data_IF_308254448199
#
_entry.id   IF_308254448199
#
_cell.length_a   1.000
_cell.length_b   1.000
_cell.length_c   1.000
_cell.angle_alpha   90.00
_cell.angle_beta   90.00
_cell.angle_gamma   90.00
#
_symmetry.space_group_name_H-M   'P 1'
#
loop_
_entity.id
_entity.type
_entity.pdbx_description
1 polymer ?
#
# COMPACT_ATOMS: atom_id res chain seq x y z
N UNK A 1 -17.17 -21.57 -3.84
CA UNK A 1 -17.34 -21.04 -3.89
C UNK A 1 -16.71 -20.56 -3.28
N UNK A 2 -17.03 -20.31 -2.98
CA UNK A 2 -16.86 -19.47 -2.95
C UNK A 2 -16.05 -18.66 -2.19
N UNK A 3 -16.16 -18.98 -2.50
CA UNK A 3 -15.37 -17.87 -2.48
C UNK A 3 -16.31 -16.56 -1.45
N UNK A 4 -16.22 -17.48 -0.78
CA UNK A 4 -16.90 -16.84 0.40
C UNK A 4 -16.29 -15.88 1.02
N UNK A 5 -14.98 -15.65 0.86
CA UNK A 5 -14.14 -14.75 1.44
C UNK A 5 -14.27 -14.03 1.00
N UNK A 6 -14.27 -12.49 1.67
CA UNK A 6 -13.67 -11.10 0.81
C UNK A 6 -12.22 -11.37 0.06
N UNK A 7 -12.15 -10.73 -1.09
CA UNK A 7 -11.43 -10.39 -1.87
C UNK A 7 -10.26 -10.19 -1.45
N UNK A 8 -9.11 -10.40 -1.90
CA UNK A 8 -8.34 -9.76 -1.52
C UNK A 8 -7.93 -9.24 -2.67
N UNK A 9 -7.12 -7.63 -1.62
CA UNK A 9 -6.81 -6.62 -2.93
C UNK A 9 -5.88 -6.90 -3.73
N UNK A 10 -6.32 -6.61 -5.16
CA UNK A 10 -5.07 -6.56 -6.28
C UNK A 10 -3.40 -6.05 -5.83
N UNK A 11 -2.90 -6.51 -6.28
CA UNK A 11 -1.91 -5.66 -6.67
C UNK A 11 -1.51 -4.37 -6.61
N UNK A 12 -2.02 -3.58 -7.55
CA UNK A 12 -2.02 -2.03 -7.42
C UNK A 12 -3.08 -1.42 -5.91
N UNK A 13 -3.98 -2.15 -6.07
CA UNK A 13 -4.57 -1.32 -4.70
C UNK A 13 -3.86 -1.90 -3.22
N UNK A 14 -2.27 -3.01 -3.18
CA UNK A 14 -1.53 -3.06 -2.26
C UNK A 14 -0.20 -2.15 -2.68
N UNK A 15 -0.40 -1.92 -3.60
CA UNK A 15 1.03 -0.69 -3.69
C UNK A 15 0.44 0.53 -3.13
N UNK A 16 -0.79 0.75 -3.23
CA UNK A 16 -1.56 2.29 -3.12
C UNK A 16 -1.58 2.07 -1.31
N UNK A 17 -1.77 0.88 -1.06
CA UNK A 17 -1.99 1.10 0.80
C UNK A 17 -0.71 0.86 1.34
N UNK A 18 0.38 0.57 0.54
CA UNK A 18 2.02 0.62 0.99
C UNK A 18 2.53 1.68 0.95
N UNK A 19 1.81 2.40 0.01
CA UNK A 19 2.60 4.20 -0.13
C UNK A 19 1.75 4.88 0.72
N UNK A 20 0.89 4.91 1.38
CA UNK A 20 -0.20 5.47 2.06
C UNK A 20 1.08 5.80 3.38
N UNK A 21 1.24 5.03 3.95
CA UNK A 21 2.13 4.98 4.79
C UNK A 21 3.06 5.74 4.86
N UNK A 22 3.57 6.38 3.72
CA UNK A 22 4.69 7.05 3.37
C UNK A 22 4.60 8.51 3.03
N UNK A 23 3.91 8.92 2.58
CA UNK A 23 3.23 10.36 2.17
C UNK A 23 3.71 11.32 2.82
N UNK A 24 4.35 11.55 3.68
CA UNK A 24 4.87 12.31 4.60
C UNK A 24 6.54 12.26 3.77
N UNK A 25 7.13 11.59 3.26
CA UNK A 25 8.36 11.37 2.43
C UNK A 25 8.17 12.30 1.06
N UNK A 26 7.00 12.69 0.38
CA UNK A 26 6.82 12.83 -0.81
C UNK A 26 8.18 14.24 -1.47
N UNK A 27 8.37 14.82 -0.40
CA UNK A 27 9.17 16.35 -0.80
C UNK A 27 10.42 16.00 0.02
N UNK A 28 11.06 15.09 0.35
CA UNK A 28 12.31 14.90 0.97
C UNK A 28 13.13 14.22 0.04
N UNK A 29 14.66 14.60 0.67
CA UNK A 29 15.52 14.40 -0.74
C UNK A 29 16.10 12.65 -0.46
N UNK A 30 16.06 12.35 1.04
CA UNK A 30 16.33 11.51 1.32
C UNK A 30 15.02 10.39 1.99
N UNK A 31 14.61 9.32 1.19
CA UNK A 31 13.23 8.43 1.41
C UNK A 31 14.20 7.04 2.07
N UNK A 32 12.57 6.45 2.66
CA UNK A 32 13.10 4.94 3.01
C UNK A 32 12.95 3.61 2.11
N UNK A 33 13.99 3.03 2.14
CA UNK A 33 13.99 1.84 1.27
C UNK A 33 12.58 1.15 0.54
N UNK A 34 11.56 1.12 1.60
CA UNK A 34 9.98 0.98 1.29
C UNK A 34 9.28 1.97 0.08
N UNK A 35 9.67 2.60 -0.36
CA UNK A 35 9.56 3.43 -1.82
C UNK A 35 10.11 3.37 -2.93
N UNK A 36 11.38 2.39 -2.51
CA UNK A 36 11.85 2.14 -4.43
C UNK A 36 11.50 0.61 -5.00
N UNK A 37 11.29 0.40 -6.21
CA UNK A 37 10.92 -0.89 -6.97
C UNK A 37 11.31 -1.74 -5.75
N UNK A 38 12.39 -2.53 -5.76
CA UNK A 38 12.49 -3.53 -4.76
C UNK A 38 11.74 -3.76 -3.32
N UNK A 39 11.55 -2.56 -2.57
CA UNK A 39 10.79 -2.09 -1.64
C UNK A 39 9.42 -2.31 -1.60
N UNK A 40 8.56 -1.94 -2.99
CA UNK A 40 7.70 -1.99 -2.88
C UNK A 40 7.68 -3.54 -3.55
N UNK A 41 8.00 -4.31 -4.01
CA UNK A 41 8.24 -5.32 -4.45
C UNK A 41 7.94 -6.82 -3.45
N UNK A 42 8.93 -5.90 -2.20
CA UNK A 42 9.38 -7.07 -1.17
C UNK A 42 8.08 -6.81 0.23
N UNK A 43 7.58 -4.94 -0.64
CA UNK A 43 6.47 -5.64 1.02
C UNK A 43 4.93 -5.64 0.18
N UNK A 44 4.95 -5.70 -1.03
CA UNK A 44 3.44 -6.45 -1.54
C UNK A 44 3.68 -7.87 -1.99
N UNK A 45 4.81 -8.41 -1.63
CA UNK A 45 5.15 -9.90 -2.13
C UNK A 45 4.82 -10.35 -3.85
N UNK A 46 5.72 -9.43 -4.23
CA UNK A 46 5.96 -9.63 -5.77
C UNK A 46 6.75 -9.71 -6.27
N UNK A 47 7.21 -10.47 -7.55
CA UNK A 47 8.63 -9.93 -8.18
C UNK A 47 8.67 -8.91 -8.63
N UNK A 48 10.26 -8.12 -8.71
CA UNK A 48 10.32 -7.28 -8.84
C UNK A 48 9.66 -6.52 -10.37
N UNK A 49 9.95 -7.75 -11.03
CA UNK A 49 9.98 -7.32 -12.78
C UNK A 49 8.90 -7.07 -12.86
N UNK A 50 7.57 -7.18 -12.04
CA UNK A 50 5.80 -7.27 -12.22
C UNK A 50 6.07 -5.65 -11.63
N UNK A 51 6.82 -5.20 -11.40
CA UNK A 51 6.68 -3.62 -10.32
C UNK A 51 5.98 -2.50 -11.16
N UNK A 52 7.46 -2.58 -12.23
CA UNK A 52 7.30 -1.13 -13.35
C UNK A 52 5.62 -1.18 -14.00
N UNK A 53 5.31 -2.51 -14.44
CA UNK A 53 3.88 -2.43 -14.75
C UNK A 53 3.01 -2.12 -13.98
N UNK A 54 2.64 -2.26 -12.55
CA UNK A 54 1.87 -2.08 -12.11
C UNK A 54 2.01 -0.25 -12.14
N UNK A 55 3.00 -0.19 -11.10
CA UNK A 55 3.23 1.24 -11.08
C UNK A 55 2.58 2.11 -12.64
N UNK A 56 3.05 1.58 -13.65
CA UNK A 56 3.37 2.21 -14.90
C UNK A 56 1.15 3.00 -14.90
N UNK A 57 0.42 1.74 -15.10
CA UNK A 57 -0.80 1.88 -14.92
C UNK A 57 -0.97 3.06 -14.05
N UNK A 58 -0.74 2.87 -12.59
CA UNK A 58 -1.08 3.85 -11.54
C UNK A 58 -0.68 5.35 -11.91
N UNK A 59 0.27 5.79 -12.83
CA UNK A 59 0.71 6.54 -13.27
C UNK A 59 0.17 7.19 -14.09
N UNK A 60 -0.27 6.69 -15.02
CA UNK A 60 -0.95 7.30 -16.17
C UNK A 60 -2.57 7.57 -15.44
N UNK A 61 -2.74 6.88 -14.43
CA UNK A 61 -4.19 7.49 -13.85
C UNK A 61 -4.24 8.31 -12.77
N UNK A 62 -2.36 9.05 -12.48
CA UNK A 62 -2.72 10.47 -11.69
C UNK A 62 -2.16 9.63 -10.60
N UNK A 63 -2.07 8.55 -9.79
CA UNK A 63 -2.07 8.00 -8.99
C UNK A 63 -1.06 8.12 -8.17
N UNK A 64 0.13 7.95 -8.98
CA UNK A 64 1.22 8.20 -7.79
C UNK A 64 2.62 9.40 -8.97
N UNK A 65 3.37 9.35 -8.32
CA UNK A 65 4.71 9.97 -9.25
C UNK A 65 6.43 9.17 -9.78
N UNK A 66 6.49 9.35 -9.86
CA UNK A 66 8.11 8.76 -9.87
C UNK A 66 9.23 9.93 -10.04
N UNK A 67 9.96 9.73 -9.16
CA UNK A 67 11.00 10.69 -8.72
C UNK A 67 12.30 9.80 -8.17
N UNK A 68 13.38 10.71 -9.00
CA UNK A 68 14.99 10.05 -8.69
C UNK A 68 15.23 10.43 -6.61
N UNK A 69 15.60 9.91 -6.34
CA UNK A 69 15.56 9.85 -4.67
C UNK A 69 16.98 9.51 -4.30
N UNK A 70 17.19 9.86 -3.24
CA UNK A 70 18.52 9.02 -2.16
C UNK A 70 17.91 8.18 -1.56
N UNK A 71 18.03 6.80 -1.34
CA UNK A 71 16.89 6.00 -0.91
C UNK A 71 18.44 5.07 0.53
N UNK A 72 17.47 5.05 1.25
CA UNK A 72 18.43 4.92 2.35
C UNK A 72 18.81 3.49 2.35
N UNK A 73 20.29 3.53 2.47
CA UNK A 73 20.94 2.30 2.53
C UNK A 73 21.65 1.83 1.21
N UNK A 74 21.25 2.56 0.10
CA UNK A 74 21.74 2.73 -0.96
C UNK A 74 22.55 3.95 -1.59
N UNK A 75 23.47 3.58 -2.40
CA UNK A 75 24.50 4.45 -2.41
C UNK A 75 24.62 5.24 -3.31
N UNK A 76 23.70 5.04 -4.52
CA UNK A 76 23.49 5.40 -5.59
C UNK A 76 21.54 6.15 -5.89
N UNK A 77 21.27 7.46 -6.15
CA UNK A 77 20.33 7.62 -6.52
C UNK A 77 18.82 6.56 -7.03
N UNK A 78 18.26 6.03 -6.66
CA UNK A 78 17.11 5.01 -7.25
C UNK A 78 15.83 5.98 -7.39
N UNK A 79 14.63 5.24 -8.87
CA UNK A 79 13.79 5.50 -8.55
C UNK A 79 12.66 5.40 -7.27
N UNK A 80 12.07 6.45 -6.76
CA UNK A 80 11.34 6.25 -5.74
C UNK A 80 9.81 6.94 -6.28
N UNK A 81 9.01 6.18 -5.78
CA UNK A 81 7.20 6.48 -5.81
C UNK A 81 6.73 6.96 -4.83
N UNK A 82 5.43 7.69 -5.16
CA UNK A 82 4.39 8.78 -3.95
C UNK A 82 3.46 8.67 -4.50
N UNK A 83 2.53 8.86 -3.68
CA UNK A 83 1.20 9.02 -3.66
C UNK A 83 0.77 10.44 -3.98
N UNK A 84 -0.04 10.67 -5.17
CA UNK A 84 -0.46 12.26 -5.28
C UNK A 84 -1.55 12.39 -4.65
N UNK A 85 -2.19 13.39 -4.56
CA UNK A 85 -3.13 13.52 -3.44
C UNK A 85 -4.72 12.77 -4.14
N UNK A 86 -4.29 12.93 -5.53
CA UNK A 86 -5.27 11.83 -5.91
C UNK A 86 -5.25 10.06 -5.05
N UNK A 87 -3.98 9.46 -5.57
CA UNK A 87 -3.57 8.83 -5.26
C UNK A 87 -4.07 8.50 -3.76
N UNK A 88 -3.58 9.39 -2.95
CA UNK A 88 -3.94 9.21 -1.40
C UNK A 88 -5.64 8.76 -1.30
N UNK A 89 -6.37 9.84 -1.83
CA UNK A 89 -7.69 9.52 -2.13
C UNK A 89 -8.52 8.29 -2.02
N UNK A 90 -8.13 7.68 -3.00
CA UNK A 90 -7.96 6.58 -3.50
C UNK A 90 -7.62 5.26 -2.66
N UNK A 91 -6.26 5.60 -2.19
CA UNK A 91 -5.72 4.73 -0.75
C UNK A 91 -6.56 4.56 0.26
N UNK A 92 -7.10 5.80 1.02
CA UNK A 92 -7.73 6.13 1.91
C UNK A 92 -9.43 5.32 1.58
N UNK A 93 -9.57 4.96 0.32
CA UNK A 93 -10.74 4.55 0.18
C UNK A 93 -10.89 3.22 -0.06
N UNK A 94 -9.71 2.67 -0.06
CA UNK A 94 -9.43 0.87 0.36
C UNK A 94 -9.05 0.87 1.34
N UNK A 95 -8.60 1.78 2.40
CA UNK A 95 -8.41 1.39 3.78
C UNK A 95 -9.52 1.29 4.22
N UNK A 96 -10.61 2.54 4.15
CA UNK A 96 -11.64 2.42 4.55
C UNK A 96 -12.58 1.05 4.35
N UNK A 97 -12.06 0.39 3.25
CA UNK A 97 -13.12 -0.74 2.96
C UNK A 97 -12.75 -1.43 3.86
N UNK A 98 -11.09 -1.75 4.11
CA UNK A 98 -10.48 -3.30 4.35
C UNK A 98 -10.62 -2.66 5.96
N UNK A 99 -10.64 -1.69 7.15
CA UNK A 99 -10.17 -1.37 7.93
C UNK A 99 -11.61 -1.45 8.75
N UNK A 100 -12.11 -1.19 7.98
CA UNK A 100 -13.66 -1.17 8.72
C UNK A 100 -14.48 -2.45 9.17
N UNK A 101 -14.15 -3.79 7.83
CA UNK A 101 -14.52 -4.91 7.97
C UNK A 101 -14.53 -5.68 9.73
N UNK A 102 -15.21 -6.02 10.19
CA UNK A 102 -15.59 -6.22 11.52
C UNK A 102 -14.87 -7.62 11.64
N UNK A 103 -13.60 -7.92 12.64
CA UNK A 103 -13.60 -9.14 12.96
C UNK A 103 -14.57 -9.47 14.39
N UNK A 104 -14.84 -10.83 14.53
CA UNK A 104 -15.52 -11.44 14.88
C UNK A 104 -14.97 -11.98 16.35
N UNK A 105 -15.42 -11.95 17.49
CA UNK A 105 -14.04 -12.41 18.15
C UNK A 105 -15.74 -12.96 19.45
N UNK A 106 -15.29 -14.51 19.99
CA UNK A 106 -15.95 -15.21 20.66
C UNK A 106 -15.42 -14.83 22.07
N UNK A 107 -16.53 -14.70 22.73
CA UNK A 107 -16.25 -14.56 24.09
C UNK A 107 -16.02 -15.66 24.87
N UNK A 108 -15.28 -15.79 25.83
CA UNK A 108 -15.71 -17.07 26.96
C UNK A 108 -16.97 -17.42 27.06
N UNK A 109 -18.03 -16.34 27.67
CA UNK A 109 -19.23 -16.17 28.12
C UNK A 109 -20.04 -17.18 26.57
N UNK A 110 -19.79 -17.12 25.54
CA UNK A 110 -20.23 -17.72 24.24
C UNK A 110 -20.95 -16.34 23.55
N UNK A 111 -20.42 -15.47 23.68
CA UNK A 111 -21.09 -14.08 23.02
C UNK A 111 -19.95 -13.90 21.70
N UNK A 112 -20.39 -13.00 21.14
CA UNK A 112 -20.00 -12.74 19.64
C UNK A 112 -19.69 -11.22 20.22
N UNK A 113 -18.41 -10.53 19.72
CA UNK A 113 -18.12 -8.84 19.74
C UNK A 113 -17.94 -9.07 18.15
N UNK A 114 -17.89 -8.17 17.85
CA UNK A 114 -17.65 -7.40 16.35
C UNK A 114 -16.90 -6.57 16.60
N UNK A 115 -15.53 -6.50 16.42
CA UNK A 115 -14.23 -5.51 16.46
C UNK A 115 -13.73 -4.93 14.80
N UNK A 116 -13.56 -3.87 14.98
CA UNK A 116 -12.54 -3.52 13.42
C UNK A 116 -10.95 -4.30 13.12
N UNK A 117 -10.85 -4.45 11.85
CA UNK A 117 -9.74 -4.95 11.82
C UNK A 117 -8.55 -4.10 12.25
N UNK A 118 -8.68 -2.72 12.21
CA UNK A 118 -7.79 -2.14 12.70
C UNK A 118 -7.62 -1.30 13.89
N UNK A 119 -6.97 -1.34 14.93
CA UNK A 119 -6.56 -1.31 15.85
C UNK A 119 -6.14 0.18 16.18
N UNK A 120 -5.50 1.36 16.69
CA UNK A 120 -4.60 2.27 16.38
C UNK A 120 -4.13 2.44 18.31
#
# INVERSE_FOLDING_TARGET
MSAVGQPRPGVQERILLHLRDYVEHAGRVEVPFALSQMGIANAVAIARSNVPRAISGMREQGLLIERQAHVTGVSRKRKAYFLTDDGLKVANGIWDKVSVQPVRMKHSDGSVETVPLVTT
#
